data_IF_555151387648
#
_entry.id   IF_555151387648
#
_cell.length_a   1.000
_cell.length_b   1.000
_cell.length_c   1.000
_cell.angle_alpha   90.00
_cell.angle_beta   90.00
_cell.angle_gamma   90.00
#
_symmetry.space_group_name_H-M   'P 1'
#
loop_
_entity.id
_entity.type
_entity.pdbx_description
1 polymer ?
#
# COMPACT_ATOMS: atom_id res chain seq x y z
N UNK A 1 19.11 8.33 0.77
CA UNK A 1 18.59 6.76 -0.10
C UNK A 1 19.68 7.32 -1.58
N UNK A 2 21.50 6.96 -1.28
CA UNK A 2 21.83 7.11 -1.97
C UNK A 2 22.54 5.56 -2.55
N UNK A 3 22.55 4.93 -2.19
CA UNK A 3 22.76 2.89 -2.05
C UNK A 3 21.44 2.20 -2.29
N UNK A 4 20.61 2.45 -2.43
CA UNK A 4 19.20 1.89 -3.28
C UNK A 4 19.06 2.19 -4.29
N UNK A 5 18.21 0.87 -5.41
CA UNK A 5 18.14 1.61 -6.71
C UNK A 5 16.50 1.61 -6.58
N UNK A 6 15.56 1.32 -5.42
CA UNK A 6 14.78 1.28 -5.36
C UNK A 6 14.00 1.46 -3.61
N UNK A 7 12.49 1.80 -3.85
CA UNK A 7 12.21 1.80 -2.06
C UNK A 7 10.36 1.31 -2.59
N UNK A 8 10.58 0.73 -1.49
CA UNK A 8 8.72 -0.36 -1.11
C UNK A 8 8.62 0.96 0.06
N UNK A 9 7.72 1.99 -0.35
CA UNK A 9 6.78 3.03 1.00
C UNK A 9 5.55 1.89 1.45
N UNK A 10 5.61 1.74 2.73
CA UNK A 10 4.69 1.08 3.56
C UNK A 10 3.80 2.25 4.12
N UNK A 11 2.77 2.18 4.21
CA UNK A 11 1.60 3.33 4.68
C UNK A 11 0.65 2.03 5.43
N UNK A 12 0.42 2.63 6.43
CA UNK A 12 -0.64 2.38 7.56
C UNK A 12 -2.09 2.66 7.09
N UNK A 13 -2.63 1.56 6.82
CA UNK A 13 -3.91 1.25 6.00
C UNK A 13 -5.25 2.51 6.93
N UNK A 14 -4.96 2.56 8.39
CA UNK A 14 -5.87 3.52 9.31
C UNK A 14 -5.41 4.56 9.30
N UNK A 15 -4.30 5.24 9.55
CA UNK A 15 -3.06 6.21 9.73
C UNK A 15 -2.56 7.25 8.60
N UNK A 16 -2.85 6.16 7.31
CA UNK A 16 -2.24 6.69 5.80
C UNK A 16 -1.00 7.28 6.12
N UNK A 17 -0.94 8.54 5.40
CA UNK A 17 -0.09 9.54 4.69
C UNK A 17 0.29 10.25 6.41
N UNK A 18 1.16 9.88 7.16
CA UNK A 18 1.99 10.83 8.39
C UNK A 18 3.27 11.61 8.07
N UNK A 19 3.14 12.87 9.01
CA UNK A 19 4.56 13.35 8.30
C UNK A 19 5.91 13.04 8.63
N UNK A 20 6.04 12.32 9.09
CA UNK A 20 7.08 11.53 8.99
C UNK A 20 7.15 10.60 7.55
N UNK A 21 6.30 10.40 6.49
CA UNK A 21 6.30 9.78 5.62
C UNK A 21 6.48 10.58 4.15
N UNK A 22 6.24 11.91 4.38
CA UNK A 22 6.37 12.86 3.84
C UNK A 22 7.66 13.41 3.72
N UNK A 23 8.41 13.18 4.97
CA UNK A 23 10.05 13.14 4.99
C UNK A 23 10.63 12.75 4.30
N UNK A 24 10.43 11.46 4.09
CA UNK A 24 10.80 10.25 3.23
C UNK A 24 10.85 10.14 2.02
N UNK A 25 9.24 10.99 1.61
CA UNK A 25 9.07 10.81 0.03
C UNK A 25 10.10 12.07 -0.49
N UNK A 26 9.99 13.48 0.21
CA UNK A 26 10.84 14.19 0.03
C UNK A 26 12.36 14.15 -0.42
N UNK A 27 12.75 13.02 0.43
CA UNK A 27 14.03 12.22 0.15
C UNK A 27 14.16 11.65 -1.02
N UNK A 28 13.10 10.71 -1.17
CA UNK A 28 13.40 9.67 -2.36
C UNK A 28 13.20 10.44 -3.86
N UNK A 29 11.94 11.67 -3.86
CA UNK A 29 12.15 12.56 -4.98
C UNK A 29 13.30 13.01 -4.90
N UNK A 30 14.08 13.57 -4.14
CA UNK A 30 15.57 14.85 -4.36
C UNK A 30 16.35 13.39 -4.92
N UNK A 31 16.44 12.58 -4.68
CA UNK A 31 16.60 10.96 -5.19
C UNK A 31 16.76 10.17 -6.85
N UNK A 32 15.55 10.71 -7.54
CA UNK A 32 14.50 10.09 -7.69
C UNK A 32 14.67 8.49 -7.92
N UNK A 33 14.08 8.49 -6.50
CA UNK A 33 14.06 6.56 -6.28
C UNK A 33 12.92 6.30 -6.75
N UNK A 34 12.82 5.10 -7.36
CA UNK A 34 11.84 4.13 -8.16
C UNK A 34 10.85 3.71 -7.33
N UNK A 35 9.61 3.44 -6.67
CA UNK A 35 9.26 3.49 -5.87
C UNK A 35 7.37 2.79 -5.68
N UNK A 36 7.59 1.58 -5.01
CA UNK A 36 6.31 1.23 -5.13
C UNK A 36 5.63 1.40 -4.03
N UNK A 37 4.39 1.61 -3.43
CA UNK A 37 3.43 1.86 -2.36
C UNK A 37 2.81 0.43 -1.70
N UNK A 38 2.89 0.31 -0.61
CA UNK A 38 2.36 -1.31 0.24
C UNK A 38 1.51 -0.40 1.21
N UNK A 39 0.19 -0.75 0.91
CA UNK A 39 -1.00 -0.42 2.32
C UNK A 39 -0.76 -1.63 2.67
N UNK A 40 -0.56 -1.72 3.84
CA UNK A 40 -0.19 -2.05 5.56
C UNK A 40 -1.11 -2.21 6.24
N UNK A 41 -1.75 -3.33 6.86
CA UNK A 41 -2.42 -4.04 8.00
C UNK A 41 -3.97 -3.19 7.43
N UNK A 42 -4.24 -3.61 6.44
CA UNK A 42 -6.28 -3.64 6.05
C UNK A 42 -6.81 -4.72 7.15
N UNK A 43 -6.18 -5.53 7.64
CA UNK A 43 -7.10 -6.23 8.70
C UNK A 43 -7.34 -5.46 10.16
N UNK A 44 -6.88 -3.87 10.31
CA UNK A 44 -7.48 -3.28 11.30
C UNK A 44 -8.38 -2.30 10.88
N UNK A 45 -9.60 -2.12 12.66
CA UNK A 45 -10.44 -1.00 12.58
C UNK A 45 -10.56 0.42 11.88
N UNK A 46 -11.04 0.36 11.42
CA UNK A 46 -10.82 2.16 10.44
C UNK A 46 -9.44 1.88 9.35
N UNK A 47 -9.34 0.53 8.76
CA UNK A 47 -8.26 0.35 7.31
C UNK A 47 -9.08 1.09 6.05
N UNK A 48 -8.57 1.98 5.58
CA UNK A 48 -9.26 2.07 4.37
C UNK A 48 -8.24 2.83 3.29
N UNK A 49 -8.14 1.58 2.26
CA UNK A 49 -7.21 1.75 1.18
C UNK A 49 -7.27 2.31 0.55
N UNK A 50 -8.52 3.23 -0.26
CA UNK A 50 -8.95 4.27 -1.11
C UNK A 50 -8.89 5.31 -0.42
N UNK A 51 -8.76 5.39 1.22
CA UNK A 51 -8.20 6.87 2.08
C UNK A 51 -6.53 7.21 1.88
N UNK A 52 -6.01 6.05 1.88
CA UNK A 52 -4.77 5.95 1.87
C UNK A 52 -3.94 6.45 0.37
N UNK A 53 -4.46 6.09 -0.56
CA UNK A 53 -4.76 6.65 -2.16
C UNK A 53 -4.81 8.22 -2.22
N UNK A 54 -5.96 8.69 -1.61
CA UNK A 54 -6.24 10.26 -1.81
C UNK A 54 -5.17 10.45 -1.07
N UNK A 55 -4.99 10.55 -0.13
CA UNK A 55 -3.78 11.03 0.71
C UNK A 55 -2.56 10.95 0.19
N UNK A 56 -2.38 10.17 -0.42
CA UNK A 56 -0.56 10.38 -1.10
C UNK A 56 -1.36 11.46 -2.44
N UNK A 57 -2.06 11.42 -3.04
CA UNK A 57 -2.50 12.45 -3.94
C UNK A 57 -2.44 13.68 -3.17
N UNK A 58 -3.21 14.02 -1.93
CA UNK A 58 -3.31 15.42 -1.34
C UNK A 58 -2.17 15.97 -0.67
N UNK A 59 -1.32 15.10 -0.14
CA UNK A 59 -0.50 15.28 0.54
C UNK A 59 0.89 14.80 0.28
N UNK A 60 1.56 14.07 -0.78
CA UNK A 60 2.51 13.35 -1.46
C UNK A 60 2.72 14.24 -2.79
N UNK A 61 1.40 14.54 -3.35
CA UNK A 61 1.22 15.01 -4.47
C UNK A 61 1.99 14.10 -5.82
N UNK A 62 1.31 12.31 -4.91
CA UNK A 62 2.08 11.78 -5.89
C UNK A 62 0.77 11.28 -7.34
N UNK A 63 1.12 10.71 -7.57
CA UNK A 63 0.66 9.83 -9.02
C UNK A 63 0.22 8.45 -8.77
N UNK A 64 -0.20 7.57 -7.23
CA UNK A 64 -0.23 6.28 -6.95
C UNK A 64 -1.45 5.95 -8.00
N UNK A 65 -1.00 4.66 -8.74
CA UNK A 65 -1.74 3.33 -9.42
C UNK A 65 -1.66 2.54 -8.75
N UNK A 66 -2.89 2.46 -8.36
CA UNK A 66 -3.55 1.01 -7.58
C UNK A 66 -3.51 -0.08 -8.46
N UNK A 67 -2.59 -1.15 -8.77
CA UNK A 67 -2.95 -2.46 -9.39
C UNK A 67 -3.33 -3.44 -8.52
N UNK A 68 -3.58 -3.31 -7.38
CA UNK A 68 -4.47 -4.68 -6.97
C UNK A 68 -5.47 -3.85 -5.73
N UNK A 69 -6.68 -4.28 -5.16
CA UNK A 69 -7.72 -3.91 -4.54
C UNK A 69 -8.24 -5.02 -3.75
N UNK A 70 -7.80 -4.58 -2.30
CA UNK A 70 -8.84 -5.31 -1.25
C UNK A 70 -9.36 -6.18 -0.96
N UNK A 71 -10.03 -7.12 -0.92
CA UNK A 71 -11.45 -7.87 -0.70
C UNK A 71 -11.43 -7.91 0.44
N UNK A 72 -12.65 -7.03 1.29
CA UNK A 72 -13.00 -6.93 2.57
C UNK A 72 -12.27 -5.75 3.10
N UNK A 73 -12.35 -5.53 4.81
CA UNK A 73 -11.47 -4.63 5.00
C UNK A 73 -11.57 -4.92 6.68
N UNK A 74 -11.07 -4.15 7.47
CA UNK A 74 -11.20 -5.05 9.20
C UNK A 74 -11.21 -6.54 9.10
N UNK A 75 -11.78 -7.45 10.27
CA UNK A 75 -11.88 -8.60 10.40
C UNK A 75 -12.33 -9.51 9.39
N UNK A 76 -12.70 -8.55 8.11
CA UNK A 76 -13.29 -9.02 6.68
C UNK A 76 -12.10 -9.06 5.65
N UNK A 77 -11.16 -8.46 6.03
CA UNK A 77 -10.10 -8.84 4.78
C UNK A 77 -9.52 -10.44 4.98
N UNK A 78 -9.39 -10.05 3.51
CA UNK A 78 -9.58 -11.87 3.15
C UNK A 78 -8.52 -12.09 2.33
N UNK A 79 -8.58 -10.69 1.23
CA UNK A 79 -7.77 -11.59 0.08
C UNK A 79 -7.52 -9.52 -0.48
N UNK A 80 -6.77 -10.12 -2.01
CA UNK A 80 -6.91 -9.07 -2.91
C UNK A 80 -7.20 -9.27 -4.47
N UNK A 81 -7.62 -8.66 -5.10
CA UNK A 81 -7.74 -8.50 -6.36
C UNK A 81 -6.35 -8.08 -7.31
N UNK A 82 -5.99 -8.94 -7.90
CA UNK A 82 -4.59 -8.25 -8.86
C UNK A 82 -5.73 -8.16 -10.82
N UNK A 83 -5.48 -6.58 -10.52
CA UNK A 83 -5.87 -5.92 -11.80
C UNK A 83 -5.00 -6.18 -12.75
N UNK A 84 -4.12 -6.75 -12.56
CA UNK A 84 -3.44 -6.84 -13.78
C UNK A 84 -3.30 -8.32 -14.69
N UNK A 85 -3.88 -9.33 -13.50
CA UNK A 85 -3.93 -10.54 -13.83
C UNK A 85 -5.81 -10.69 -14.17
N UNK A 86 -6.11 -10.09 -13.49
CA UNK A 86 -8.27 -9.93 -13.76
C UNK A 86 -8.24 -11.11 -12.62
N UNK A 87 -7.60 -11.29 -11.30
CA UNK A 87 -8.13 -12.64 -10.93
C UNK A 87 -8.02 -12.09 -9.24
N UNK A 88 -9.27 -12.70 -8.48
CA UNK A 88 -9.20 -12.22 -6.86
C UNK A 88 -8.37 -13.73 -6.38
N UNK A 89 -7.33 -12.79 -5.29
CA UNK A 89 -6.48 -13.90 -4.49
C UNK A 89 -6.75 -13.52 -3.33
N UNK A 90 -7.08 -15.00 -2.46
CA UNK A 90 -7.95 -15.17 -1.46
C UNK A 90 -6.78 -16.39 -0.66
N UNK A 91 -6.35 -15.76 0.34
CA UNK A 91 -5.36 -16.44 1.43
C UNK A 91 -5.87 -17.59 2.26
N UNK A 92 -5.31 -19.13 1.75
CA UNK A 92 -5.43 -19.66 3.43
C UNK A 92 -4.67 -19.54 4.67
N UNK A 93 -5.81 -19.04 5.13
CA UNK A 93 -4.85 -18.78 6.56
C UNK A 93 -4.34 -20.08 7.39
N UNK A 94 -5.08 -21.59 6.89
CA UNK A 94 -4.14 -22.39 7.39
C UNK A 94 -2.35 -22.15 7.02
N UNK A 95 -2.56 -22.51 5.67
CA UNK A 95 -0.75 -22.25 5.28
C UNK A 95 -0.29 -20.90 4.86
N UNK A 96 -0.48 -19.95 5.92
CA UNK A 96 0.17 -18.79 5.89
C UNK A 96 0.20 -18.06 4.82
N UNK A 97 -0.72 -18.51 4.12
CA UNK A 97 -1.05 -17.67 2.49
C UNK A 97 0.07 -18.72 1.19
N UNK A 98 0.67 -19.26 1.45
CA UNK A 98 1.31 -20.37 0.86
C UNK A 98 0.69 -20.36 -0.42
N UNK A 99 -1.22 -20.76 -0.21
CA UNK A 99 -1.87 -21.06 -1.55
C UNK A 99 -2.64 -19.98 -1.59
N UNK A 100 -3.71 -20.15 -2.76
CA UNK A 100 -4.46 -18.77 -3.13
C UNK A 100 -5.12 -19.28 -4.18
#
# INVERSE_FOLDING_TARGET
>A
MRVLDGAVMVYDSVGGVQPQSETVWRQANKYRVPRIAFVNKMDRPGADFFHVVQMMIDRLKAHPVPIVIPIGAEDHFTGVVDLIKMRAIIWDDATQGMTF
#
